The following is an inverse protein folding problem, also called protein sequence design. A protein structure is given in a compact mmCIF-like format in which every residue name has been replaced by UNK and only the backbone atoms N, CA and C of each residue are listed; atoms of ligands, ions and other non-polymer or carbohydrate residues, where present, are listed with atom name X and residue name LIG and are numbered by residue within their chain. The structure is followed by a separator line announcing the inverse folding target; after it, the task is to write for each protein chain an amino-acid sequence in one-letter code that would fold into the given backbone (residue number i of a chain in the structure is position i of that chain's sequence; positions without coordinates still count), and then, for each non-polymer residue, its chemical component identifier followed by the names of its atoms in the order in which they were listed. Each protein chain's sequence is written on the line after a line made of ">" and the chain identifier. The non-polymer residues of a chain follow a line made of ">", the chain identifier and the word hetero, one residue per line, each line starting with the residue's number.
data_IF_054242138673
#
_entry.id   IF_054242138673
#
_cell.length_a   1.000
_cell.length_b   1.000
_cell.length_c   1.000
_cell.angle_alpha   90.00
_cell.angle_beta   90.00
_cell.angle_gamma   90.00
#
_symmetry.space_group_name_H-M   'P 1'
#
loop_
_entity.id
_entity.type
_entity.pdbx_description
1 polymer ?
#
# COMPACT_ATOMS: atom_id res chain seq x y z
N UNK A 1 1.59 3.71 11.94
CA UNK A 1 1.57 2.16 12.60
C UNK A 1 0.82 1.11 11.33
N UNK A 2 1.17 -0.33 11.15
CA UNK A 2 0.69 -1.02 10.08
C UNK A 2 0.68 -2.22 10.53
N UNK A 3 -0.04 -3.36 9.52
CA UNK A 3 -0.09 -4.48 9.71
C UNK A 3 -1.71 -4.69 10.63
N UNK A 4 -2.28 -5.00 11.69
CA UNK A 4 -2.73 -4.77 12.50
C UNK A 4 -4.17 -4.12 12.54
N UNK A 5 -2.83 -2.80 12.50
CA UNK A 5 -3.76 -1.59 12.76
C UNK A 5 -4.46 -1.22 11.42
N UNK A 6 -4.36 -1.82 10.38
CA UNK A 6 -4.66 -1.67 8.92
C UNK A 6 -6.29 -1.28 8.95
N UNK A 7 -7.05 -1.89 9.72
CA UNK A 7 -8.56 -1.67 9.52
C UNK A 7 -8.71 -0.56 10.49
N UNK A 8 -8.17 -0.19 11.27
CA UNK A 8 -8.26 1.33 11.88
C UNK A 8 -7.76 2.24 11.22
N UNK A 9 -6.94 2.50 10.42
CA UNK A 9 -6.29 3.54 9.59
C UNK A 9 -7.31 3.30 8.40
N UNK A 10 -8.03 2.21 7.73
CA UNK A 10 -9.09 2.85 6.55
C UNK A 10 -10.46 2.60 6.66
N UNK A 11 -10.82 2.69 8.08
CA UNK A 11 -12.25 3.31 8.65
C UNK A 11 -12.18 4.86 9.31
N UNK A 12 -10.39 5.21 9.80
CA UNK A 12 -10.75 6.66 10.32
C UNK A 12 -10.33 7.52 9.09
N UNK A 13 -10.24 6.74 7.95
CA UNK A 13 -10.21 7.47 6.01
C UNK A 13 -11.59 7.64 5.96
N UNK A 14 -12.52 6.19 6.00
CA UNK A 14 -13.59 6.14 5.19
C UNK A 14 -14.83 7.16 5.69
N UNK A 15 -15.13 6.55 7.41
CA UNK A 15 -15.80 7.28 8.47
C UNK A 15 -15.21 8.82 9.13
N UNK A 16 -13.96 8.71 8.99
CA UNK A 16 -14.39 10.29 10.53
C UNK A 16 -12.84 11.89 9.50
N UNK A 17 -13.12 11.14 8.16
CA UNK A 17 -12.83 11.92 6.61
C UNK A 17 -11.17 12.48 7.70
N UNK A 18 -10.11 11.36 7.94
CA UNK A 18 -9.11 11.70 9.04
C UNK A 18 -7.95 11.67 8.07
N UNK A 19 -6.71 11.96 7.86
CA UNK A 19 -5.16 11.33 7.37
C UNK A 19 -5.06 10.39 8.16
N UNK A 20 -4.54 9.27 7.83
CA UNK A 20 -3.77 8.46 8.80
C UNK A 20 -2.41 7.73 7.96
N UNK A 21 -1.52 7.47 8.94
CA UNK A 21 -0.32 6.87 8.23
C UNK A 21 0.07 5.51 8.70
N UNK A 22 -0.10 4.98 6.97
CA UNK A 22 0.46 3.74 6.94
C UNK A 22 2.21 3.82 7.11
N UNK A 23 2.93 3.64 8.49
CA UNK A 23 3.85 3.95 9.38
C UNK A 23 4.83 2.83 10.12
N UNK A 24 5.92 3.27 10.30
CA UNK A 24 6.48 2.82 11.81
C UNK A 24 6.01 2.34 12.93
N UNK A 25 6.15 1.81 13.67
CA UNK A 25 5.68 1.18 14.69
C UNK A 25 6.95 1.53 15.96
N UNK A 26 6.45 1.99 17.36
CA UNK A 26 7.20 2.27 18.20
C UNK A 26 7.98 0.98 19.16
N UNK A 27 7.06 0.04 18.86
CA UNK A 27 7.57 -0.93 19.60
C UNK A 27 8.64 -2.25 19.07
N UNK A 28 8.21 -1.92 17.47
CA UNK A 28 9.00 -2.65 16.26
C UNK A 28 10.14 -2.15 15.37
N UNK A 29 9.80 -1.05 14.93
CA UNK A 29 10.87 -0.64 14.19
C UNK A 29 11.24 0.49 14.61
N UNK A 30 10.92 1.29 15.50
CA UNK A 30 11.39 2.67 16.42
C UNK A 30 12.23 2.14 17.48
N UNK A 31 12.11 1.26 18.19
CA UNK A 31 12.70 0.63 19.04
C UNK A 31 14.01 0.08 18.82
N UNK A 32 14.22 -0.24 17.52
CA UNK A 32 15.33 -0.97 16.62
C UNK A 32 15.75 -0.42 15.73
N UNK A 33 15.87 1.23 15.78
CA UNK A 33 16.13 2.11 15.18
C UNK A 33 15.90 2.27 13.50
N UNK A 34 15.50 2.87 13.24
CA UNK A 34 15.34 3.59 11.73
C UNK A 34 16.11 3.80 10.50
N UNK A 35 16.31 3.81 9.87
CA UNK A 35 17.83 4.03 8.55
C UNK A 35 17.31 5.51 8.90
N UNK A 36 18.58 6.01 8.72
CA UNK A 36 18.67 7.70 8.46
C UNK A 36 18.23 8.63 7.45
N UNK A 37 17.40 7.71 6.18
CA UNK A 37 16.94 8.07 5.06
C UNK A 37 15.05 7.95 5.61
N UNK A 38 14.60 6.41 6.46
CA UNK A 38 13.28 6.57 6.71
C UNK A 38 13.02 7.04 7.98
N UNK A 39 13.67 7.45 8.96
CA UNK A 39 13.84 8.69 9.74
C UNK A 39 13.42 9.81 9.19
N UNK A 40 14.02 10.78 8.44
CA UNK A 40 14.30 12.09 8.47
C UNK A 40 12.85 11.87 7.42
N UNK A 41 12.69 10.86 6.09
CA UNK A 41 10.93 11.15 5.63
C UNK A 41 10.15 10.84 6.80
N UNK A 42 10.15 9.81 7.88
CA UNK A 42 8.61 10.01 8.97
C UNK A 42 9.42 11.02 9.63
N UNK A 43 9.76 11.69 10.00
CA UNK A 43 9.81 13.23 10.78
C UNK A 43 9.03 14.46 10.02
N UNK A 44 9.88 14.77 8.93
CA UNK A 44 10.06 15.50 7.96
C UNK A 44 8.38 15.61 7.60
N UNK A 45 7.76 14.49 7.30
CA UNK A 45 6.69 14.75 6.76
C UNK A 45 5.58 14.85 7.97
N UNK A 46 5.97 13.89 9.41
CA UNK A 46 5.29 14.59 10.38
C UNK A 46 5.28 16.21 11.04
N UNK A 47 6.34 16.49 10.94
CA UNK A 47 6.73 17.95 11.07
C UNK A 47 6.19 19.41 10.60
N UNK A 48 5.65 19.00 9.07
CA UNK A 48 5.53 19.85 7.99
C UNK A 48 6.25 20.31 7.19
N UNK A 49 7.86 20.28 7.58
CA UNK A 49 8.71 20.24 7.04
C UNK A 49 9.04 19.60 5.43
N UNK A 50 8.37 18.33 5.21
CA UNK A 50 8.09 17.82 3.70
C UNK A 50 6.87 17.38 3.58
N UNK A 51 6.53 18.81 2.38
CA UNK A 51 4.65 19.12 2.54
C UNK A 51 4.75 17.65 1.10
N UNK A 52 5.58 17.70 0.46
CA UNK A 52 5.70 16.71 -0.62
C UNK A 52 6.52 15.96 -0.99
N UNK A 53 6.54 15.07 -1.63
CA UNK A 53 7.84 14.36 -1.83
C UNK A 53 7.42 12.75 -3.67
N UNK A 54 8.66 12.76 -3.89
CA UNK A 54 8.61 11.87 -4.90
C UNK A 54 9.54 10.43 -4.83
N UNK A 55 8.77 9.24 -4.89
CA UNK A 55 9.20 8.09 -4.50
C UNK A 55 9.62 7.00 -6.03
N UNK A 56 10.69 6.47 -6.46
CA UNK A 56 11.12 5.58 -7.45
C UNK A 56 10.54 4.11 -6.71
N UNK A 57 9.38 3.34 -7.25
CA UNK A 57 9.64 2.26 -7.13
C UNK A 57 10.10 1.15 -7.98
N UNK A 58 9.74 -0.21 -7.55
CA UNK A 58 10.97 -0.87 -7.95
C UNK A 58 10.52 -1.55 -9.25
N UNK A 59 9.52 -1.70 -9.85
CA UNK A 59 9.00 -2.14 -11.82
C UNK A 59 7.96 -2.08 -11.59
N UNK A 60 7.40 -1.81 -13.18
CA UNK A 60 5.76 -1.59 -13.46
C UNK A 60 5.29 -2.70 -13.96
N UNK A 61 4.34 -3.19 -13.70
CA UNK A 61 3.29 -4.34 -14.16
C UNK A 61 2.21 -3.76 -14.94
N UNK A 62 1.63 -2.62 -14.78
CA UNK A 62 0.47 -1.64 -15.77
C UNK A 62 0.92 -0.56 -15.93
N UNK A 63 1.28 -0.15 -17.12
CA UNK A 63 2.29 1.39 -16.89
C UNK A 63 0.39 2.03 -17.23
N UNK A 64 0.36 3.76 -17.20
CA UNK A 64 -1.09 4.34 -17.26
C UNK A 64 -0.44 5.21 -15.60
N UNK A 65 -1.56 6.85 -15.96
CA UNK A 65 -1.59 7.52 -14.53
C UNK A 65 -2.20 7.24 -13.80
N UNK A 66 -2.46 8.26 -12.78
CA UNK A 66 -3.88 8.17 -11.81
C UNK A 66 -3.62 9.01 -10.67
N UNK A 67 -4.39 9.34 -10.40
CA UNK A 67 -4.26 11.06 -9.18
C UNK A 67 -5.63 10.56 -8.45
N UNK A 68 -5.53 10.17 -7.51
CA UNK A 68 -6.77 9.89 -6.51
C UNK A 68 -6.03 9.85 -5.17
N UNK A 69 -7.24 10.15 -3.78
CA UNK A 69 -6.87 9.49 -2.44
C UNK A 69 -6.01 8.08 -2.33
N UNK A 70 -5.24 8.18 -1.39
CA UNK A 70 -4.56 6.51 -1.19
C UNK A 70 -5.02 5.56 0.25
N UNK A 71 -5.48 4.31 0.11
CA UNK A 71 -5.96 3.52 1.41
C UNK A 71 -4.91 2.03 1.27
N UNK A 72 -5.45 1.77 1.98
CA UNK A 72 -5.15 0.16 1.84
C UNK A 72 -4.03 -0.29 2.90
N UNK A 73 -2.99 -1.33 3.03
CA UNK A 73 -2.20 -1.64 3.72
C UNK A 73 -2.07 -3.23 3.68
N UNK A 74 -2.15 -4.10 4.77
CA UNK A 74 -2.26 -5.31 4.97
C UNK A 74 -3.39 -6.14 4.22
N UNK A 75 -2.85 -7.15 3.46
CA UNK A 75 -4.07 -7.27 2.54
C UNK A 75 -4.92 -8.73 3.14
N UNK A 76 -3.59 -9.23 3.93
CA UNK A 76 -4.81 -10.37 4.59
C UNK A 76 -5.63 -9.78 5.37
N UNK A 77 -5.57 -8.40 6.09
CA UNK A 77 -6.66 -8.07 7.04
C UNK A 77 -7.97 -7.32 6.43
N UNK A 78 -7.57 -6.70 5.07
CA UNK A 78 -8.39 -5.91 3.95
C UNK A 78 -9.36 -7.17 3.36
N UNK A 79 -8.71 -8.41 3.42
CA UNK A 79 -9.64 -9.78 2.32
C UNK A 79 -10.14 -10.23 4.24
N UNK A 80 -9.90 -10.08 4.79
CA UNK A 80 -10.54 -10.55 6.41
C UNK A 80 -11.99 -9.94 6.66
N UNK A 81 -11.91 -7.76 6.30
CA UNK A 81 -13.02 -7.45 6.75
C UNK A 81 -14.09 -7.33 5.47
N UNK A 82 -14.12 -7.97 4.68
CA UNK A 82 -14.89 -7.95 2.92
C UNK A 82 -16.18 -8.37 3.66
N UNK A 83 -17.37 -7.64 3.56
CA UNK A 83 -18.36 -7.82 3.84
C UNK A 83 -18.86 -7.25 4.94
N UNK A 84 -18.43 -6.98 5.90
CA UNK A 84 -18.38 -6.41 7.04
C UNK A 84 -18.56 -4.89 7.32
N UNK A 85 -18.96 -3.95 8.17
CA UNK A 85 -18.86 -2.77 8.45
C UNK A 85 -17.25 -1.85 8.45
N UNK A 86 -16.55 -2.86 8.26
CA UNK A 86 -15.21 -2.38 8.37
C UNK A 86 -14.37 -2.91 6.92
N UNK A 87 -15.32 -3.07 6.21
CA UNK A 87 -14.93 -3.44 4.53
C UNK A 87 -14.63 -2.06 3.66
N UNK A 88 -13.32 -2.18 3.69
CA UNK A 88 -12.81 -1.06 2.36
C UNK A 88 -13.19 -1.11 1.14
N UNK A 89 -13.62 0.83 0.52
CA UNK A 89 -14.14 1.37 -0.32
C UNK A 89 -13.13 1.54 -1.35
N UNK A 90 -12.38 0.96 -2.26
CA UNK A 90 -11.34 1.39 -2.98
C UNK A 90 -11.81 2.03 -4.57
N UNK A 91 -13.28 2.72 -4.37
CA UNK A 91 -13.64 3.02 -5.58
C UNK A 91 -13.43 4.49 -5.90
N UNK A 92 -12.62 4.61 -7.21
CA UNK A 92 -11.76 5.70 -7.56
C UNK A 92 -10.67 6.10 -6.38
N UNK A 93 -9.71 5.36 -5.61
CA UNK A 93 -8.85 5.43 -5.00
C UNK A 93 -7.47 5.09 -5.18
N UNK A 94 -6.43 5.05 -4.64
CA UNK A 94 -5.23 4.52 -5.06
C UNK A 94 -5.22 3.27 -3.73
N UNK A 95 -4.94 2.14 -4.42
CA UNK A 95 -4.82 0.92 -3.20
C UNK A 95 -3.30 0.83 -3.17
N UNK A 96 -2.71 0.26 -1.89
CA UNK A 96 -1.65 0.27 -1.55
C UNK A 96 -1.79 -1.13 -0.58
N UNK A 97 -1.09 -2.27 -1.30
CA UNK A 97 -1.43 -3.48 -0.44
C UNK A 97 0.75 -4.47 -0.49
N UNK A 98 0.60 -4.77 0.99
CA UNK A 98 1.35 -5.57 1.27
C UNK A 98 1.17 -6.97 2.58
N UNK A 99 1.75 -7.59 2.89
CA UNK A 99 1.75 -8.83 3.91
C UNK A 99 2.92 -9.11 4.52
N UNK A 100 2.94 -10.13 5.10
CA UNK A 100 3.58 -10.64 5.97
C UNK A 100 3.62 -12.42 6.24
N UNK A 101 4.28 -13.22 5.88
CA UNK A 101 4.88 -14.87 6.00
C UNK A 101 3.60 -15.09 5.38
N UNK A 102 3.02 -14.80 4.13
CA UNK A 102 1.94 -15.38 3.85
C UNK A 102 2.59 -16.09 2.42
N UNK A 103 2.18 -17.77 2.55
CA UNK A 103 2.75 -18.16 1.02
C UNK A 103 1.90 -18.11 -0.19
N UNK A 104 2.92 -17.90 -1.07
CA UNK A 104 2.60 -17.44 -2.64
C UNK A 104 0.94 -17.93 -2.56
N UNK A 105 0.93 -19.03 -2.54
CA UNK A 105 -0.67 -19.35 -3.02
C UNK A 105 -1.74 -19.31 -2.12
N UNK A 106 -1.27 -18.37 -1.10
CA UNK A 106 -2.17 -17.79 -0.18
C UNK A 106 -2.71 -15.94 -1.01
N UNK A 107 -1.69 -15.66 -0.85
CA UNK A 107 -1.81 -14.25 -1.77
C UNK A 107 -1.98 -14.39 -2.93
N UNK A 108 -2.27 -16.07 -3.45
CA UNK A 108 -3.04 -15.44 -5.09
C UNK A 108 -4.30 -15.55 -4.58
N UNK A 109 -5.08 -16.18 -3.63
CA UNK A 109 -6.09 -16.42 -3.21
C UNK A 109 -6.89 -15.34 -2.92
N UNK A 110 -5.97 -14.35 -2.18
CA UNK A 110 -6.72 -13.31 -1.20
C UNK A 110 -6.88 -12.28 -1.78
N UNK A 111 -5.53 -12.43 -3.35
CA UNK A 111 -6.03 -11.05 -4.56
C UNK A 111 -7.41 -11.53 -5.26
N UNK A 112 -7.40 -12.91 -5.64
CA UNK A 112 -7.79 -13.47 -6.05
C UNK A 112 -9.52 -13.28 -5.70
N UNK A 113 -9.68 -13.18 -4.42
CA UNK A 113 -10.64 -12.78 -3.60
C UNK A 113 -11.45 -11.69 -3.29
N UNK A 114 -10.20 -10.54 -3.73
CA UNK A 114 -10.24 -9.08 -3.21
C UNK A 114 -10.89 -8.88 -4.90
N UNK A 115 -10.49 -9.04 -5.66
CA UNK A 115 -10.94 -8.83 -7.38
C UNK A 115 -12.24 -9.70 -7.33
N UNK A 116 -12.58 -10.30 -6.72
CA UNK A 116 -13.84 -11.34 -7.16
C UNK A 116 -15.08 -10.44 -6.15
N UNK A 117 -14.44 -9.99 -5.06
CA UNK A 117 -15.33 -8.88 -3.64
C UNK A 117 -15.82 -7.91 -5.42
N UNK A 118 -15.12 -7.12 -6.21
CA UNK A 118 -14.93 -6.29 -6.66
C UNK A 118 -14.47 -4.72 -6.33
N UNK A 119 -13.92 -5.24 -5.32
CA UNK A 119 -12.74 -3.99 -4.85
C UNK A 119 -11.71 -3.45 -5.90
N UNK A 120 -11.55 -4.66 -6.86
CA UNK A 120 -10.39 -3.77 -8.15
C UNK A 120 -11.21 -3.68 -9.69
N UNK A 121 -12.66 -3.27 -9.36
CA UNK A 121 -13.37 -2.92 -10.43
C UNK A 121 -13.09 -1.02 -11.10
N UNK A 122 -13.23 -0.56 -10.26
CA UNK A 122 -13.31 1.09 -9.84
C UNK A 122 -12.42 1.55 -9.24
N UNK A 123 -11.03 0.82 -9.05
CA UNK A 123 -9.63 1.24 -8.64
C UNK A 123 -9.16 2.12 -9.47
N UNK A 124 -8.40 2.69 -8.92
CA UNK A 124 -8.01 3.89 -9.73
C UNK A 124 -6.12 3.54 -10.24
N UNK A 125 -5.89 2.64 -9.17
CA UNK A 125 -4.58 2.21 -9.57
C UNK A 125 -3.57 1.53 -8.26
N UNK A 126 -3.15 0.73 -7.98
CA UNK A 126 -2.40 0.03 -7.23
C UNK A 126 -1.13 0.06 -7.03
N UNK A 127 -0.37 -0.35 -5.88
CA UNK A 127 0.71 0.32 -5.08
C UNK A 127 1.10 -0.94 -4.75
N UNK A 128 1.92 -2.07 -4.63
CA UNK A 128 2.47 -3.22 -3.84
C UNK A 128 3.54 -2.60 -3.17
N UNK A 129 3.64 -3.11 -1.75
CA UNK A 129 4.23 -2.57 -0.86
C UNK A 129 5.50 -4.07 -0.81
N UNK A 130 5.94 -3.73 0.58
CA UNK A 130 6.68 -5.20 0.86
C UNK A 130 6.19 -6.62 1.21
N UNK A 131 6.42 -7.88 0.69
CA UNK A 131 5.51 -9.19 1.29
C UNK A 131 6.39 -10.10 1.63
N UNK A 132 7.22 -9.93 2.98
CA UNK A 132 8.26 -10.11 3.40
C UNK A 132 7.60 -11.39 4.11
N UNK A 133 8.74 -12.71 4.24
CA UNK A 133 8.62 -13.80 4.20
C UNK A 133 7.56 -14.56 3.45
N UNK A 134 7.03 -13.93 2.71
CA UNK A 134 5.85 -14.60 1.81
C UNK A 134 6.50 -15.65 0.44
N UNK A 135 7.86 -15.90 0.59
CA UNK A 135 8.14 -16.60 0.15
C UNK A 135 7.69 -18.15 -0.36
N UNK A 136 8.18 -19.15 -0.81
CA UNK A 136 6.94 -20.47 -1.08
C UNK A 136 8.11 -21.86 -1.62
N UNK A 137 7.86 -23.02 -1.46
CA UNK A 137 8.77 -23.90 -1.51
C UNK A 137 8.03 -24.46 -3.08
N UNK A 138 7.03 -23.80 -3.61
CA UNK A 138 6.45 -24.20 -5.21
C UNK A 138 7.13 -23.13 -5.88
N UNK A 139 6.51 -23.38 -6.96
CA UNK A 139 7.10 -22.91 -8.68
C UNK A 139 6.59 -21.73 -9.10
N UNK A 140 5.56 -20.35 -8.24
CA UNK A 140 5.37 -19.44 -8.59
C UNK A 140 5.66 -18.46 -7.19
N UNK A 141 6.76 -17.04 -7.42
CA UNK A 141 6.61 -15.95 -6.93
C UNK A 141 5.67 -15.21 -6.68
N UNK A 142 5.46 -14.22 -5.66
CA UNK A 142 4.41 -13.08 -5.54
C UNK A 142 4.46 -12.26 -6.68
N UNK A 143 5.70 -11.96 -6.96
CA UNK A 143 5.72 -10.77 -8.17
C UNK A 143 5.34 -11.58 -9.43
N UNK A 144 5.46 -12.86 -9.85
CA UNK A 144 4.87 -13.25 -10.58
C UNK A 144 3.01 -13.37 -11.44
N UNK A 145 2.61 -13.77 -9.60
CA UNK A 145 1.14 -13.65 -9.46
C UNK A 145 0.69 -12.48 -9.43
N UNK A 146 1.56 -11.32 -8.69
CA UNK A 146 1.16 -9.88 -9.19
C UNK A 146 1.21 -9.87 -10.78
N UNK A 147 2.21 -10.21 -11.38
CA UNK A 147 2.10 -9.58 -12.99
C UNK A 147 1.63 -10.40 -13.85
N UNK A 148 0.66 -11.48 -13.61
CA UNK A 148 -0.16 -12.30 -13.82
C UNK A 148 -1.47 -12.17 -13.80
N UNK A 149 -2.21 -11.34 -12.16
CA UNK A 149 -3.69 -11.41 -12.33
C UNK A 149 -3.94 -10.01 -12.65
N UNK A 150 -2.54 -9.17 -12.72
CA UNK A 150 -2.85 -7.34 -13.16
C UNK A 150 -2.48 -7.78 -14.64
N UNK A 151 -2.32 -8.34 -15.29
CA UNK A 151 -1.89 -8.21 -16.83
C UNK A 151 -2.46 -7.55 -17.59
N UNK A 152 -3.71 -7.85 -17.29
CA UNK A 152 -4.79 -6.43 -18.42
C UNK A 152 -5.66 -5.35 -17.21
N UNK A 153 -5.61 -4.87 -16.13
CA UNK A 153 -6.06 -4.00 -15.48
C UNK A 153 -6.03 -2.61 -16.07
N UNK A 154 -7.26 -2.39 -16.32
CA UNK A 154 -7.43 -0.84 -16.98
C UNK A 154 -6.65 0.09 -15.92
N UNK A 155 -6.03 -0.16 -15.11
CA UNK A 155 -5.44 1.21 -14.25
C UNK A 155 -3.81 0.94 -14.08
N UNK A 156 -3.19 2.44 -13.94
CA UNK A 156 -1.88 1.54 -13.01
C UNK A 156 -1.21 0.79 -12.14
N UNK A 157 -0.37 -0.19 -12.41
CA UNK A 157 -0.10 -1.16 -11.16
C UNK A 157 1.25 -1.33 -11.18
N UNK A 158 1.80 -0.91 -9.91
CA UNK A 158 3.75 -0.90 -9.25
C UNK A 158 3.95 -1.70 -8.47
N UNK A 159 5.19 -1.93 -8.11
CA UNK A 159 5.57 -3.11 -7.18
C UNK A 159 6.83 -2.36 -6.68
N UNK A 160 6.99 -2.63 -5.67
CA UNK A 160 8.76 -2.10 -4.77
C UNK A 160 8.47 -0.93 -4.15
N UNK A 161 7.15 -0.74 -3.60
CA UNK A 161 7.17 0.26 -2.48
C UNK A 161 8.09 0.03 -1.21
N UNK A 162 8.60 0.62 -0.64
CA UNK A 162 9.67 0.49 0.48
C UNK A 162 8.22 0.43 1.35
N UNK A 163 7.68 -0.67 1.94
CA UNK A 163 6.65 0.27 3.17
C UNK A 163 5.89 -1.51 2.98
N UNK A 164 5.72 -1.54 4.70
CA UNK A 164 5.01 -3.12 4.97
C UNK A 164 6.17 -3.41 5.94
N UNK A 165 6.10 -5.03 6.14
CA UNK A 165 7.59 -5.66 7.12
C UNK A 165 8.76 -5.33 6.61
N UNK A 166 9.11 -4.78 5.35
CA UNK A 166 10.69 -4.70 5.04
C UNK A 166 11.73 -4.41 5.69
N UNK A 167 12.92 -4.36 5.11
CA UNK A 167 13.74 -3.51 5.87
C UNK A 167 13.69 -2.22 6.41
N UNK A 168 13.05 -1.55 5.26
CA UNK A 168 12.76 0.02 5.36
C UNK A 168 11.19 -0.07 5.15
N UNK A 169 10.14 0.91 6.33
CA UNK A 169 9.20 0.83 6.37
C UNK A 169 9.09 2.60 6.20
N UNK A 170 8.72 2.92 4.70
CA UNK A 170 8.89 4.29 4.64
C UNK A 170 7.00 4.66 4.84
N UNK A 171 7.20 5.90 5.71
CA UNK A 171 5.75 6.55 6.03
C UNK A 171 5.18 7.02 4.58
N UNK A 172 3.48 6.41 4.67
CA UNK A 172 2.57 6.43 3.22
C UNK A 172 1.42 6.90 4.16
N UNK A 173 1.09 8.43 3.68
CA UNK A 173 -0.59 8.59 4.40
C UNK A 173 -1.67 8.29 3.56
N UNK A 174 -3.10 7.90 4.28
CA UNK A 174 -3.66 7.37 3.74
C UNK A 174 -5.15 8.81 3.82
N UNK A 175 -5.58 8.48 2.92
CA UNK A 175 -6.89 10.03 2.75
C UNK A 175 -6.07 11.47 2.05
N UNK A 176 -5.03 11.30 1.57
CA UNK A 176 -4.50 12.37 1.21
C UNK A 176 -4.38 11.88 -0.62
N UNK A 177 -4.65 12.80 -1.78
CA UNK A 177 -4.16 12.58 -3.23
C UNK A 177 -2.99 12.26 -3.16
N UNK A 178 -2.46 11.47 -4.48
CA UNK A 178 -1.19 11.59 -5.00
C UNK A 178 -1.36 10.49 -6.07
N UNK A 179 -0.58 11.20 -6.66
CA UNK A 179 -0.58 10.69 -8.13
C UNK A 179 0.62 9.38 -8.43
N UNK A 180 0.33 8.01 -8.87
CA UNK A 180 0.91 6.99 -9.36
C UNK A 180 1.38 7.05 -10.86
N UNK A 181 2.39 7.07 -11.24
CA UNK A 181 3.04 6.77 -12.56
C UNK A 181 3.35 5.23 -12.82
N UNK A 182 2.65 4.73 -13.75
CA UNK A 182 3.18 3.36 -13.94
C UNK A 182 3.98 3.29 -15.37
N UNK A 183 4.01 4.30 -15.88
CA UNK A 183 4.96 4.76 -17.15
C UNK A 183 6.31 4.41 -16.59
N UNK A 184 6.74 5.25 -15.12
CA UNK A 184 7.88 5.58 -14.69
C UNK A 184 8.15 5.08 -13.49
N UNK A 185 7.44 3.98 -13.19
CA UNK A 185 7.19 3.57 -11.51
C UNK A 185 7.82 4.38 -10.86
N UNK A 186 6.56 5.59 -10.41
CA UNK A 186 6.88 6.76 -9.37
C UNK A 186 5.69 6.58 -8.47
N UNK A 187 5.68 7.02 -7.46
CA UNK A 187 4.46 7.61 -6.30
C UNK A 187 4.92 8.69 -6.10
N UNK A 188 4.08 10.02 -6.11
CA UNK A 188 4.45 11.36 -5.70
C UNK A 188 3.20 11.59 -4.69
N UNK A 189 3.53 12.86 -3.71
CA UNK A 189 2.64 13.06 -2.78
C UNK A 189 2.38 14.54 -2.87
N UNK A 190 1.35 14.97 -3.46
CA UNK A 190 0.98 16.18 -4.00
C UNK A 190 0.64 17.37 -2.71
N UNK A 191 -0.01 16.90 -2.07
CA UNK A 191 -0.10 17.82 -0.91
C UNK A 191 0.46 17.61 0.55
N UNK A 192 0.72 18.34 1.54
CA UNK A 192 0.83 18.60 3.18
C UNK A 192 -0.48 17.64 3.67
N UNK A 193 0.27 16.33 4.40
CA UNK A 193 -0.81 15.19 4.99
C UNK A 193 -0.89 15.69 6.63
N UNK A 194 -0.17 16.92 7.02
CA UNK A 194 -0.37 17.53 8.06
C UNK A 194 -0.42 19.11 7.91
N UNK A 195 -1.35 19.31 8.59
CA UNK A 195 -2.03 20.89 8.76
C UNK A 195 -1.05 21.56 9.66
#
# INVERSE_FOLDING_TARGET
>A
GYSDITVLLNWLVQFCGMVTFHAPMVAMDISRGLTEPARTHLWGVLSGEVRTWEIGLRETVRPGRAQAEMIGGCLSLLVTTLGTPYDVDTRGKLLFLEDVGEKPYRIERMLTHLKMAGKLDDVAGVVFGDFTDCDGDGSREVGQIIAELFRDAPYPVVTGMRAGHGEENLMLPFGVKMMLDGGSANLQLLESPVI
#
